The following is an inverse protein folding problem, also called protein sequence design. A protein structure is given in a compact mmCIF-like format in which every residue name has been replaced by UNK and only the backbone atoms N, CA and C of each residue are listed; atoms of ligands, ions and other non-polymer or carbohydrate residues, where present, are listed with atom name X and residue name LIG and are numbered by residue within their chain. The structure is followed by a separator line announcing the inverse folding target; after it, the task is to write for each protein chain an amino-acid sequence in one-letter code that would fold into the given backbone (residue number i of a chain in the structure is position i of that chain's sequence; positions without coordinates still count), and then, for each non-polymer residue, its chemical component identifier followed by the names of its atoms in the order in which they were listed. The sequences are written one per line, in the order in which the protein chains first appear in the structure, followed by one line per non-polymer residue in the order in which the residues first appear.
data_IF_981631406167
#
_entry.id   IF_981631406167
#
_cell.length_a   1.000
_cell.length_b   1.000
_cell.length_c   1.000
_cell.angle_alpha   90.00
_cell.angle_beta   90.00
_cell.angle_gamma   90.00
#
_symmetry.space_group_name_H-M   'P 1'
#
loop_
_entity.id
_entity.type
_entity.pdbx_description
1 polymer ?
#
# COMPACT_ATOMS: atom_id res chain seq x y z
N UNK A 1 38.90 9.56 0.38
CA UNK A 1 39.00 10.67 0.53
C UNK A 1 39.13 11.78 -0.98
N UNK A 2 39.73 11.35 -2.14
CA UNK A 2 39.50 12.05 -3.36
C UNK A 2 38.37 11.64 -3.91
N UNK A 3 37.40 10.59 -3.92
CA UNK A 3 36.16 10.16 -4.54
C UNK A 3 34.85 11.69 -3.78
N UNK A 4 34.89 11.18 -2.71
CA UNK A 4 33.73 12.14 -1.51
C UNK A 4 34.15 13.87 -2.00
N UNK A 5 35.43 14.25 -2.07
CA UNK A 5 35.51 15.35 -2.48
C UNK A 5 35.12 15.95 -4.14
N UNK A 6 34.67 15.24 -4.71
CA UNK A 6 34.98 15.45 -6.71
C UNK A 6 32.89 15.63 -6.71
N UNK A 7 32.67 14.59 -5.72
CA UNK A 7 31.06 15.00 -5.58
C UNK A 7 30.63 16.01 -5.06
N UNK A 8 31.17 16.59 -3.49
CA UNK A 8 30.79 17.92 -2.99
C UNK A 8 30.83 19.22 -4.01
N UNK A 9 32.15 19.34 -5.08
CA UNK A 9 32.64 19.91 -5.51
C UNK A 9 31.77 20.54 -7.01
N UNK A 10 31.33 19.22 -7.37
CA UNK A 10 30.23 19.03 -8.84
C UNK A 10 29.04 19.76 -7.58
N UNK A 11 28.70 18.91 -6.82
CA UNK A 11 27.35 19.44 -6.56
C UNK A 11 27.01 20.81 -5.76
N UNK A 12 28.58 21.11 -5.35
CA UNK A 12 28.56 22.68 -4.94
C UNK A 12 27.90 23.43 -6.03
N UNK A 13 29.11 23.70 -6.96
CA UNK A 13 28.84 23.97 -8.87
C UNK A 13 27.61 24.39 -9.51
N UNK A 14 26.79 22.77 -8.93
CA UNK A 14 25.97 23.14 -9.97
C UNK A 14 24.81 23.99 -8.78
N UNK A 15 24.83 23.74 -7.80
CA UNK A 15 24.12 24.68 -7.11
C UNK A 15 24.09 26.17 -7.12
N UNK A 16 25.26 26.79 -7.32
CA UNK A 16 25.90 28.49 -7.83
C UNK A 16 24.96 28.84 -9.08
N UNK A 17 24.76 27.78 -10.01
CA UNK A 17 24.08 28.14 -11.24
C UNK A 17 22.61 28.04 -11.26
N UNK A 18 21.63 27.28 -10.31
CA UNK A 18 20.96 26.84 -10.07
C UNK A 18 19.91 28.02 -8.86
N UNK A 19 21.03 28.62 -7.89
CA UNK A 19 20.67 29.97 -7.41
C UNK A 19 19.97 31.24 -7.91
N UNK A 20 20.03 31.26 -9.95
CA UNK A 20 19.45 32.12 -10.28
C UNK A 20 18.31 31.90 -11.06
N UNK A 21 17.63 30.82 -11.12
CA UNK A 21 16.34 29.89 -11.70
C UNK A 21 15.52 29.90 -10.22
N UNK A 22 15.91 30.03 -9.59
CA UNK A 22 14.83 29.40 -7.77
C UNK A 22 14.26 30.41 -7.27
N UNK A 23 13.16 31.19 -8.19
CA UNK A 23 12.08 32.22 -7.66
C UNK A 23 10.84 31.68 -7.91
N UNK A 24 10.37 30.51 -8.16
CA UNK A 24 9.14 29.87 -7.93
C UNK A 24 8.86 29.16 -6.82
N UNK A 25 8.82 29.03 -5.58
CA UNK A 25 8.55 27.96 -5.04
C UNK A 25 6.65 28.17 -5.11
N UNK A 26 6.73 26.60 -6.53
CA UNK A 26 5.77 25.69 -6.04
C UNK A 26 5.09 25.31 -5.04
N UNK A 27 4.31 25.73 -4.32
CA UNK A 27 3.46 24.91 -3.34
C UNK A 27 3.09 23.92 -3.75
N UNK A 28 3.50 23.05 -3.27
CA UNK A 28 2.80 21.39 -3.98
C UNK A 28 1.21 21.87 -3.40
N UNK A 29 0.00 22.07 -3.88
CA UNK A 29 -1.26 21.93 -3.12
C UNK A 29 -1.79 20.91 -3.02
N UNK A 30 -2.89 20.78 -2.41
CA UNK A 30 -3.49 19.29 -2.39
C UNK A 30 -4.49 19.27 -3.46
N UNK A 31 -4.60 17.84 -3.81
CA UNK A 31 -5.61 18.07 -5.53
C UNK A 31 -5.77 16.69 -5.29
N UNK A 32 -7.08 16.72 -6.05
CA UNK A 32 -8.14 15.33 -5.63
C UNK A 32 -8.74 15.33 -7.42
N UNK A 33 -7.92 13.58 -7.63
CA UNK A 33 -8.35 13.14 -9.25
C UNK A 33 -9.34 12.09 -8.89
N UNK A 34 -10.45 12.39 -9.25
CA UNK A 34 -11.52 11.03 -9.41
C UNK A 34 -11.16 10.24 -10.46
N UNK A 35 -11.14 8.78 -10.47
CA UNK A 35 -10.57 8.11 -11.97
C UNK A 35 -11.24 7.55 -12.64
N UNK A 36 -12.22 7.98 -12.31
CA UNK A 36 -13.32 6.92 -13.46
C UNK A 36 -14.03 5.87 -13.01
N UNK A 37 -14.43 5.36 -13.74
CA UNK A 37 -15.07 3.44 -14.09
C UNK A 37 -14.46 2.95 -15.17
N UNK A 38 -14.69 1.90 -15.60
CA UNK A 38 -14.75 0.91 -16.79
C UNK A 38 -15.86 0.94 -17.56
N UNK A 39 -16.66 2.06 -17.27
CA UNK A 39 -17.74 2.47 -17.89
C UNK A 39 -19.08 1.62 -16.99
N UNK A 40 -18.71 1.37 -16.23
CA UNK A 40 -19.90 1.00 -15.21
C UNK A 40 -20.42 1.62 -13.91
N UNK A 41 -21.47 1.39 -13.34
CA UNK A 41 -21.67 2.57 -11.67
C UNK A 41 -20.30 2.89 -10.77
N UNK A 42 -19.94 2.24 -10.39
CA UNK A 42 -19.05 2.21 -9.66
C UNK A 42 -17.17 1.77 -9.91
N UNK A 43 -16.33 2.59 -9.07
CA UNK A 43 -14.92 2.05 -8.84
C UNK A 43 -14.10 2.31 -7.92
N UNK A 44 -13.61 1.34 -7.26
CA UNK A 44 -12.81 1.02 -5.65
C UNK A 44 -11.32 1.15 -5.83
N UNK A 45 -10.51 2.10 -5.33
CA UNK A 45 -9.12 2.19 -5.28
C UNK A 45 -8.85 1.59 -4.03
N UNK A 46 -7.68 0.91 -4.27
CA UNK A 46 -7.17 -0.24 -3.21
C UNK A 46 -5.54 0.34 -2.55
N UNK A 47 -4.89 0.33 -3.64
CA UNK A 47 -3.22 1.01 -3.23
C UNK A 47 -2.84 1.62 -4.53
N UNK A 48 -1.85 2.10 -3.87
CA UNK A 48 -0.99 3.15 -5.27
C UNK A 48 0.58 3.49 -4.93
N UNK A 49 1.21 3.37 -5.97
CA UNK A 49 2.85 3.42 -6.33
C UNK A 49 3.05 4.40 -5.28
N UNK A 50 4.20 4.53 -5.23
CA UNK A 50 5.24 5.57 -3.93
C UNK A 50 5.27 6.64 -4.59
N UNK A 51 5.49 7.57 -5.95
CA UNK A 51 5.01 8.43 -6.57
C UNK A 51 4.27 9.11 -6.63
N UNK A 52 2.73 7.94 -6.64
CA UNK A 52 1.47 8.24 -6.82
C UNK A 52 0.90 8.63 -8.47
N UNK A 53 1.71 7.61 -9.22
CA UNK A 53 1.35 7.89 -10.22
C UNK A 53 0.46 6.89 -10.73
N UNK A 54 0.52 5.91 -10.14
CA UNK A 54 -0.40 4.15 -10.45
C UNK A 54 -1.40 4.02 -9.36
N UNK A 55 -1.94 4.21 -9.61
CA UNK A 55 -3.31 3.48 -8.34
C UNK A 55 -4.27 1.95 -9.17
N UNK A 56 -4.01 1.37 -8.37
CA UNK A 56 -4.97 -0.15 -8.36
C UNK A 56 -6.07 -0.20 -7.62
N UNK A 57 -6.96 -0.66 -8.27
CA UNK A 57 -8.21 -1.53 -7.76
C UNK A 57 -9.53 -2.44 -8.64
N UNK A 58 -10.36 -1.94 -8.42
CA UNK A 58 -11.17 -3.01 -9.35
C UNK A 58 -12.51 -1.66 -9.52
N UNK A 59 -12.92 -2.06 -10.70
CA UNK A 59 -14.20 -0.98 -10.96
C UNK A 59 -15.27 -2.00 -12.31
N UNK A 60 -15.98 -1.80 -11.90
CA UNK A 60 -17.68 -2.20 -12.55
C UNK A 60 -17.11 -1.79 -14.59
N UNK A 61 -18.19 -2.69 -15.02
CA UNK A 61 -17.66 -2.68 -16.42
C UNK A 61 -19.30 -2.71 -16.97
N UNK A 62 -19.18 -2.01 -18.38
CA UNK A 62 -20.75 -2.15 -18.85
C UNK A 62 -21.33 -3.56 -18.87
N UNK A 63 -20.54 -4.37 -18.79
CA UNK A 63 -20.73 -5.92 -19.40
C UNK A 63 -21.88 -6.30 -17.95
N UNK A 64 -22.62 -7.45 -18.40
CA UNK A 64 -23.69 -8.10 -17.61
C UNK A 64 -24.36 -6.84 -16.74
N UNK A 65 -25.02 -5.90 -17.13
CA UNK A 65 -25.25 -5.03 -16.71
C UNK A 65 -24.59 -4.38 -15.32
N UNK A 66 -23.47 -3.91 -15.61
CA UNK A 66 -22.91 -3.49 -14.55
C UNK A 66 -22.47 -4.23 -13.38
N UNK A 67 -22.71 -5.62 -13.36
CA UNK A 67 -22.09 -6.72 -12.31
C UNK A 67 -21.25 -7.25 -12.38
N UNK A 68 -20.19 -6.98 -13.71
CA UNK A 68 -18.62 -7.32 -13.49
C UNK A 68 -17.78 -6.17 -13.04
N UNK A 69 -16.50 -7.20 -11.62
CA UNK A 69 -16.11 -6.39 -11.40
C UNK A 69 -14.54 -6.64 -12.56
N UNK A 70 -13.80 -5.62 -12.83
CA UNK A 70 -12.30 -5.69 -13.41
C UNK A 70 -11.32 -5.22 -12.45
N UNK A 71 -9.93 -6.05 -12.29
CA UNK A 71 -9.18 -5.43 -11.64
C UNK A 71 -8.27 -4.45 -12.66
N UNK A 72 -8.29 -2.92 -11.92
CA UNK A 72 -7.48 -2.13 -13.24
C UNK A 72 -6.19 -1.32 -12.43
N UNK A 73 -5.96 -0.94 -13.99
CA UNK A 73 -4.44 0.00 -13.35
C UNK A 73 -4.45 1.29 -13.57
N UNK A 74 -4.54 2.32 -13.29
CA UNK A 74 -4.82 4.21 -13.57
C UNK A 74 -3.22 4.59 -13.50
N UNK A 75 -3.39 5.31 -14.33
CA UNK A 75 -2.34 6.62 -14.46
C UNK A 75 -3.16 7.47 -15.44
N UNK A 76 -2.19 8.92 -15.19
CA UNK A 76 -2.96 10.24 -15.55
C UNK A 76 -2.73 10.39 -17.19
N UNK A 77 -1.45 9.68 -17.59
CA UNK A 77 -1.68 9.34 -19.21
C UNK A 77 -2.87 8.19 -19.62
N UNK A 78 -3.06 7.29 -19.17
CA UNK A 78 -3.60 6.49 -19.85
C UNK A 78 -4.80 6.30 -19.70
N UNK A 79 -5.50 6.70 -18.54
CA UNK A 79 -6.68 7.01 -17.56
C UNK A 79 -6.93 5.12 -17.08
N UNK A 80 -8.01 4.85 -16.90
CA UNK A 80 -8.09 3.23 -16.06
C UNK A 80 -8.39 1.95 -17.15
N UNK A 81 -7.16 1.30 -17.08
CA UNK A 81 -7.34 0.36 -17.95
C UNK A 81 -7.46 -1.01 -17.43
N UNK A 82 -8.31 -1.98 -18.03
CA UNK A 82 -8.40 -2.86 -17.79
C UNK A 82 -7.51 -4.26 -17.86
N UNK A 83 -7.04 -4.70 -16.29
CA UNK A 83 -5.84 -5.84 -16.61
C UNK A 83 -6.47 -7.12 -17.00
N UNK A 84 -7.62 -7.25 -17.06
CA UNK A 84 -8.49 -8.50 -17.70
C UNK A 84 -8.43 -9.63 -16.83
N UNK A 85 -8.51 -11.42 -16.85
CA UNK A 85 -9.11 -11.93 -16.18
C UNK A 85 -8.56 -13.23 -16.54
N UNK A 86 -8.69 -14.64 -16.32
CA UNK A 86 -8.46 -15.98 -16.47
C UNK A 86 -9.83 -16.69 -17.37
N UNK A 87 -11.08 -16.10 -17.20
CA UNK A 87 -12.28 -16.54 -18.28
C UNK A 87 -12.94 -15.43 -18.71
N UNK A 88 -13.26 -16.05 -20.09
CA UNK A 88 -14.46 -15.70 -20.65
C UNK A 88 -15.41 -15.53 -20.14
N UNK A 89 -15.52 -16.86 -19.35
CA UNK A 89 -16.88 -16.96 -18.56
C UNK A 89 -17.43 -16.14 -17.32
N UNK A 90 -16.36 -16.67 -16.22
CA UNK A 90 -17.06 -15.74 -15.28
C UNK A 90 -15.31 -15.06 -14.85
N UNK A 91 -15.90 -13.56 -15.76
CA UNK A 91 -14.77 -12.59 -15.88
C UNK A 91 -14.51 -11.32 -15.37
N UNK A 92 -15.00 -11.92 -13.97
CA UNK A 92 -14.32 -10.96 -12.33
C UNK A 92 -12.70 -11.00 -11.92
N UNK A 93 -12.24 -9.67 -12.18
CA UNK A 93 -10.72 -9.65 -11.47
C UNK A 93 -10.85 -8.25 -10.46
N UNK A 94 -9.92 -8.62 -9.45
CA UNK A 94 -9.51 -7.75 -8.47
C UNK A 94 -7.87 -7.13 -7.82
N UNK A 95 -7.77 -6.09 -8.34
CA UNK A 95 -6.07 -5.74 -7.91
C UNK A 95 -6.55 -5.04 -6.45
N UNK A 96 -5.27 -5.97 -5.97
CA UNK A 96 -5.26 -5.23 -4.01
C UNK A 96 -3.80 -4.89 -3.57
N UNK A 97 -2.77 -5.15 -4.51
CA UNK A 97 -1.52 -4.49 -4.11
C UNK A 97 -0.60 -4.30 -5.58
N UNK A 98 0.39 -2.97 -5.83
CA UNK A 98 1.46 -2.67 -6.05
C UNK A 98 2.17 -2.47 -5.77
N UNK A 99 3.41 -2.35 -6.66
CA UNK A 99 5.07 -2.47 -6.30
C UNK A 99 5.00 -0.61 -6.02
N UNK A 100 6.11 -0.31 -5.13
CA UNK A 100 6.62 1.07 -4.98
C UNK A 100 6.89 1.63 -6.56
N UNK A 101 7.24 1.10 -7.98
CA UNK A 101 7.27 1.65 -8.76
C UNK A 101 6.03 1.57 -9.81
N UNK A 102 5.05 0.92 -9.38
CA UNK A 102 3.93 0.88 -10.22
C UNK A 102 4.01 -0.30 -10.88
N UNK A 103 4.86 -1.14 -11.40
CA UNK A 103 5.60 -1.87 -12.30
C UNK A 103 5.26 -3.26 -12.06
N UNK A 104 4.74 -3.42 -11.26
CA UNK A 104 3.62 -4.97 -10.64
C UNK A 104 2.33 -4.47 -9.73
N UNK A 105 1.48 -5.54 -10.43
CA UNK A 105 0.11 -5.49 -9.84
C UNK A 105 -0.27 -7.27 -8.94
N UNK A 106 -1.02 -6.76 -8.19
CA UNK A 106 -1.11 -8.88 -7.96
C UNK A 106 -2.78 -8.66 -7.01
N UNK A 107 -3.26 -9.72 -7.29
CA UNK A 107 -4.88 -10.08 -6.69
C UNK A 107 -5.13 -10.92 -7.08
N UNK A 108 -6.65 -11.03 -7.67
CA UNK A 108 -6.82 -12.24 -8.01
C UNK A 108 -8.24 -12.40 -9.30
N UNK A 109 -8.44 -13.27 -9.65
CA UNK A 109 -9.29 -13.26 -10.64
C UNK A 109 -9.67 -15.15 -10.91
N UNK A 110 -11.24 -14.82 -11.28
CA UNK A 110 -11.93 -15.99 -11.77
C UNK A 110 -10.99 -16.66 -12.61
N UNK A 111 -10.80 -18.27 -12.47
CA UNK A 111 -10.64 -18.98 -13.73
C UNK A 111 -11.95 -19.59 -14.06
N UNK A 112 -11.95 -20.72 -15.36
CA UNK A 112 -13.59 -20.71 -15.85
C UNK A 112 -14.16 -21.44 -15.46
N UNK A 113 -14.16 -21.82 -13.48
CA UNK A 113 -15.08 -22.69 -13.23
C UNK A 113 -15.56 -21.72 -12.03
N UNK A 114 -15.00 -20.75 -12.32
CA UNK A 114 -15.26 -19.55 -10.88
C UNK A 114 -14.84 -19.82 -9.96
N UNK A 115 -13.46 -19.47 -9.92
CA UNK A 115 -12.80 -20.04 -8.45
C UNK A 115 -11.64 -19.20 -9.13
N UNK A 116 -11.56 -18.90 -7.34
CA UNK A 116 -10.53 -17.24 -7.55
C UNK A 116 -9.24 -18.09 -7.67
N UNK A 117 -8.49 -17.53 -8.72
CA UNK A 117 -6.62 -17.59 -8.84
C UNK A 117 -6.07 -16.29 -8.68
N UNK A 118 -4.93 -16.34 -7.49
CA UNK A 118 -3.88 -15.84 -7.37
C UNK A 118 -3.19 -15.24 -8.62
N UNK A 119 -2.87 -13.78 -8.74
CA UNK A 119 -2.57 -13.37 -10.06
C UNK A 119 -1.08 -12.54 -9.91
N UNK A 120 -0.02 -12.58 -10.40
CA UNK A 120 0.53 -10.97 -10.37
C UNK A 120 0.44 -10.93 -12.12
N UNK A 121 0.53 -9.14 -12.19
CA UNK A 121 0.37 -8.80 -13.83
C UNK A 121 1.51 -7.59 -13.36
N UNK A 122 1.97 -7.49 -14.73
CA UNK A 122 2.72 -6.58 -15.47
C UNK A 122 3.15 -6.25 -16.74
N UNK A 123 3.33 -4.88 -17.07
CA UNK A 123 2.71 -4.43 -18.22
C UNK A 123 3.54 -5.16 -19.82
N UNK A 124 4.35 -5.86 -19.63
CA UNK A 124 4.63 -6.78 -21.04
C UNK A 124 4.47 -8.39 -20.58
N UNK A 125 4.29 -9.05 -19.56
CA UNK A 125 3.77 -9.96 -18.84
C UNK A 125 2.30 -10.33 -19.00
N UNK A 126 1.71 -9.33 -19.13
CA UNK A 126 0.19 -9.49 -18.43
C UNK A 126 -0.28 -9.77 -17.20
N UNK A 127 -1.59 -10.60 -17.18
CA UNK A 127 -1.84 -11.33 -15.93
C UNK A 127 -1.13 -12.95 -16.16
N UNK A 128 -0.77 -13.22 -14.97
CA UNK A 128 -0.23 -14.60 -15.13
C UNK A 128 -0.70 -15.48 -13.58
N UNK A 129 -1.33 -16.22 -13.90
CA UNK A 129 -1.56 -16.74 -12.44
C UNK A 129 -0.17 -17.63 -11.49
N UNK A 130 -0.36 -17.39 -10.50
CA UNK A 130 0.76 -17.56 -9.28
C UNK A 130 0.35 -19.22 -9.31
N UNK A 131 -0.55 -20.07 -9.69
CA UNK A 131 -0.52 -21.26 -9.11
C UNK A 131 -1.25 -21.23 -7.60
N UNK A 132 -1.33 -22.66 -6.88
CA UNK A 132 -1.50 -22.75 -5.58
C UNK A 132 -0.12 -23.82 -5.08
N UNK A 133 -0.22 -24.42 -4.50
CA UNK A 133 0.85 -25.29 -3.28
C UNK A 133 0.72 -26.67 -4.62
N UNK A 134 2.35 -26.66 -4.87
CA UNK A 134 2.88 -28.16 -5.57
C UNK A 134 1.90 -29.54 -4.74
N UNK A 135 1.69 -30.42 -5.69
CA UNK A 135 1.16 -31.59 -5.35
C UNK A 135 -0.30 -31.13 -4.80
N UNK A 136 -0.96 -30.12 -4.45
CA UNK A 136 -2.53 -29.96 -3.93
C UNK A 136 -3.48 -30.25 -4.90
N UNK A 137 -4.67 -30.85 -5.06
CA UNK A 137 -5.67 -31.30 -5.87
C UNK A 137 -6.34 -29.48 -5.84
N UNK A 138 -6.11 -28.77 -6.97
CA UNK A 138 -6.73 -27.58 -7.71
C UNK A 138 -7.40 -26.64 -5.99
N UNK A 139 -6.95 -25.28 -5.84
CA UNK A 139 -7.01 -24.59 -4.44
C UNK A 139 -7.68 -23.09 -5.10
N UNK A 140 -8.88 -22.65 -4.48
CA UNK A 140 -8.50 -21.01 -4.38
C UNK A 140 -7.72 -20.54 -3.97
N UNK A 141 -7.25 -18.99 -4.45
CA UNK A 141 -6.29 -18.78 -3.72
C UNK A 141 -6.28 -16.88 -4.12
N UNK A 142 -5.91 -16.03 -3.26
CA UNK A 142 -6.17 -14.62 -3.25
C UNK A 142 -4.71 -14.00 -3.11
N UNK A 143 -4.06 -13.55 -3.71
CA UNK A 143 -3.06 -12.16 -3.47
C UNK A 143 -3.01 -11.05 -2.70
N UNK A 144 -2.36 -10.77 -1.67
CA UNK A 144 -3.35 -9.50 -1.19
C UNK A 144 -2.44 -8.53 -0.51
N UNK A 145 -1.14 -8.58 -1.16
CA UNK A 145 0.01 -7.89 -1.06
C UNK A 145 1.44 -8.02 -1.50
N UNK A 146 1.72 -6.97 -2.46
CA UNK A 146 3.11 -7.22 -2.90
C UNK A 146 4.27 -6.57 -2.43
N UNK A 147 5.62 -7.26 -2.12
CA UNK A 147 6.74 -5.78 -1.74
C UNK A 147 6.99 -4.86 -2.45
N UNK A 148 7.76 -4.00 -2.22
CA UNK A 148 7.96 -2.78 -3.05
C UNK A 148 8.70 -2.99 -4.08
N UNK A 149 9.49 -3.84 -4.06
CA UNK A 149 10.26 -3.80 -5.44
C UNK A 149 9.97 -5.07 -6.20
N UNK A 150 8.27 -5.74 -5.72
CA UNK A 150 7.56 -6.63 -6.82
C UNK A 150 8.07 -7.97 -6.86
N UNK A 151 8.74 -8.29 -6.08
CA UNK A 151 9.71 -9.90 -6.06
C UNK A 151 8.77 -10.62 -5.11
N UNK A 152 8.04 -10.09 -3.82
CA UNK A 152 7.44 -11.26 -3.02
C UNK A 152 6.21 -10.46 -2.86
N UNK A 153 5.01 -11.94 -2.94
CA UNK A 153 3.89 -11.76 -3.05
C UNK A 153 3.64 -12.76 -1.98
N UNK A 154 2.12 -12.11 -1.35
CA UNK A 154 1.49 -12.50 0.48
C UNK A 154 0.28 -12.81 -0.10
N UNK A 155 -0.31 -13.75 0.51
CA UNK A 155 -1.97 -13.97 0.59
C UNK A 155 -2.19 -15.11 1.33
N UNK A 156 -3.38 -15.78 0.51
CA UNK A 156 -4.03 -17.06 1.03
C UNK A 156 -4.28 -17.76 -0.04
N UNK A 157 -4.16 -19.73 0.42
CA UNK A 157 -4.53 -20.56 -0.59
C UNK A 157 -5.49 -21.54 0.19
N UNK A 158 -6.67 -21.25 -0.30
CA UNK A 158 -7.68 -22.51 0.77
C UNK A 158 -7.37 -23.97 -0.20
N UNK A 159 -7.68 -24.80 -0.09
CA UNK A 159 -7.26 -26.68 -0.55
C UNK A 159 -9.03 -27.15 -0.25
N UNK A 160 -9.46 -27.60 -1.80
CA UNK A 160 -11.09 -27.87 -1.79
C UNK A 160 -11.03 -28.66 -1.18
N UNK A 161 -10.17 -29.62 -0.32
CA UNK A 161 -10.93 -30.78 0.07
C UNK A 161 -10.60 -31.12 2.02
N UNK A 162 -9.88 -29.56 2.30
CA UNK A 162 -10.20 -29.48 3.85
C UNK A 162 -10.24 -28.03 4.12
N UNK A 163 -10.81 -27.49 3.29
CA UNK A 163 -11.74 -26.10 3.58
C UNK A 163 -11.22 -25.09 4.73
N UNK A 164 -9.47 -25.17 4.97
CA UNK A 164 -8.58 -24.06 5.32
C UNK A 164 -7.77 -23.37 4.64
N UNK A 165 -7.85 -22.02 4.71
CA UNK A 165 -6.86 -21.31 4.41
C UNK A 165 -5.52 -21.81 4.64
N UNK A 166 -4.67 -21.46 4.06
CA UNK A 166 -2.96 -21.25 3.88
C UNK A 166 -2.21 -20.07 3.87
N UNK A 167 -1.90 -19.39 4.66
CA UNK A 167 -0.88 -18.32 4.59
C UNK A 167 0.14 -18.64 3.25
N UNK A 168 0.55 -18.19 2.40
CA UNK A 168 1.51 -17.93 1.60
C UNK A 168 2.60 -17.07 1.25
N UNK A 169 3.69 -17.29 0.99
CA UNK A 169 4.71 -15.99 0.24
C UNK A 169 4.96 -16.67 -1.04
N UNK A 170 5.35 -15.75 -2.29
CA UNK A 170 5.22 -16.47 -3.64
C UNK A 170 6.93 -15.60 -4.19
N UNK A 171 7.92 -15.98 -4.13
CA UNK A 171 9.08 -15.41 -5.22
C UNK A 171 9.00 -15.64 -6.72
N UNK A 172 9.54 -14.92 -6.74
CA UNK A 172 9.93 -15.18 -8.25
C UNK A 172 10.79 -16.49 -8.59
N UNK A 173 11.66 -16.52 -8.02
CA UNK A 173 12.76 -17.37 -7.99
C UNK A 173 11.96 -18.74 -7.26
N UNK A 174 11.13 -19.28 -5.78
CA UNK A 174 10.58 -20.03 -5.35
C UNK A 174 9.62 -20.60 -5.35
N UNK A 175 8.50 -19.76 -6.33
CA UNK A 175 6.80 -19.94 -6.50
C UNK A 175 6.33 -19.61 -5.45
N UNK A 176 5.38 -20.61 -5.02
CA UNK A 176 4.35 -20.33 -4.22
C UNK A 176 5.11 -21.38 -2.78
N UNK A 177 4.91 -21.07 -1.61
CA UNK A 177 5.78 -21.35 -0.53
C UNK A 177 4.46 -21.09 0.34
N UNK A 178 4.00 -22.01 1.07
CA UNK A 178 3.23 -22.20 2.68
C UNK A 178 4.47 -21.36 3.64
N UNK A 179 3.91 -19.93 4.24
CA UNK A 179 4.60 -19.60 5.10
C UNK A 179 4.81 -20.91 6.61
N UNK A 180 5.92 -21.08 6.74
CA UNK A 180 6.88 -21.80 7.61
C UNK A 180 6.32 -21.56 9.07
N UNK A 181 5.96 -22.61 9.81
CA UNK A 181 5.78 -22.73 11.03
C UNK A 181 3.58 -22.23 11.62
N UNK A 182 3.24 -22.06 10.38
CA UNK A 182 1.77 -21.75 9.88
C UNK A 182 1.02 -22.61 10.04
N UNK A 183 1.83 -24.09 9.53
CA UNK A 183 0.78 -25.06 8.92
C UNK A 183 0.86 -25.54 10.66
N UNK A 184 0.50 -25.86 11.68
CA UNK A 184 -0.10 -26.23 13.25
C UNK A 184 -1.55 -25.22 13.56
N UNK A 185 -1.50 -23.78 12.61
CA UNK A 185 -3.06 -23.50 12.74
C UNK A 185 -4.01 -24.11 11.95
N UNK A 186 -5.21 -24.03 12.14
CA UNK A 186 -6.57 -24.43 11.94
C UNK A 186 -6.04 -24.03 10.77
N UNK A 187 -6.17 -22.15 10.49
CA UNK A 187 -6.17 -21.79 9.13
C UNK A 187 -5.02 -20.24 9.22
N UNK A 188 -4.50 -20.18 8.43
CA UNK A 188 -4.01 -18.74 8.25
C UNK A 188 -3.91 -18.23 7.06
N UNK A 189 -4.28 -16.48 7.28
CA UNK A 189 -4.32 -15.81 6.12
C UNK A 189 -3.39 -14.24 6.05
N UNK A 190 -2.50 -14.39 5.02
CA UNK A 190 -1.54 -13.32 5.13
C UNK A 190 -2.28 -11.87 4.80
N UNK A 191 -1.57 -10.70 4.76
CA UNK A 191 -2.54 -9.47 4.62
C UNK A 191 -1.39 -8.86 4.03
N UNK A 192 -0.49 -8.52 4.96
CA UNK A 192 0.83 -7.36 4.41
C UNK A 192 2.28 -7.87 4.30
N UNK A 193 2.99 -7.64 3.90
CA UNK A 193 4.33 -7.67 2.84
C UNK A 193 4.61 -6.51 3.67
N UNK A 194 6.43 -6.40 3.85
CA UNK A 194 7.32 -5.69 4.69
C UNK A 194 7.71 -5.14 2.99
N UNK A 195 8.12 -4.21 3.21
CA UNK A 195 8.90 -3.34 1.63
C UNK A 195 9.85 -4.37 0.80
N UNK A 196 10.47 -4.85 1.70
CA UNK A 196 11.76 -5.81 0.87
C UNK A 196 11.07 -7.22 1.29
N UNK A 197 10.27 -7.46 1.51
CA UNK A 197 9.32 -8.70 1.42
C UNK A 197 9.68 -10.02 2.59
N UNK A 198 10.82 -9.49 3.63
CA UNK A 198 10.63 -9.94 5.03
C UNK A 198 9.81 -10.65 5.70
N UNK A 199 9.33 -9.42 6.34
CA UNK A 199 8.04 -9.57 7.02
C UNK A 199 6.74 -9.91 6.61
N UNK A 200 5.98 -10.57 7.31
CA UNK A 200 4.58 -10.82 6.96
C UNK A 200 3.33 -10.82 7.79
N UNK A 201 2.14 -9.92 7.85
CA UNK A 201 1.37 -9.42 9.07
C UNK A 201 -0.04 -10.25 8.12
N UNK A 202 -0.68 -10.71 9.31
CA UNK A 202 -1.78 -11.43 8.81
C UNK A 202 -2.55 -11.73 10.33
N UNK A 203 -3.21 -12.80 9.79
CA UNK A 203 -4.25 -13.82 11.36
C UNK A 203 -4.54 -15.24 11.00
N UNK A 204 -4.26 -15.68 12.17
CA UNK A 204 -4.01 -17.20 12.35
C UNK A 204 -5.34 -17.43 13.08
N UNK A 205 -6.01 -18.71 12.57
CA UNK A 205 -7.04 -19.37 13.85
C UNK A 205 -6.12 -20.26 14.47
N UNK A 206 -6.76 -20.31 16.18
CA UNK A 206 -6.32 -21.68 16.93
C UNK A 206 -7.58 -22.72 16.93
N UNK A 207 -8.39 -21.98 16.47
CA UNK A 207 -10.00 -22.66 16.34
C UNK A 207 -11.27 -22.20 15.43
N UNK A 208 -11.67 -22.58 15.37
CA UNK A 208 -13.23 -22.44 14.68
C UNK A 208 -14.07 -21.18 15.18
N UNK A 209 -13.63 -20.33 16.52
CA UNK A 209 -13.65 -19.43 17.18
C UNK A 209 -12.82 -18.35 18.13
N UNK A 210 -11.94 -18.47 17.24
CA UNK A 210 -10.46 -18.08 17.85
C UNK A 210 -9.74 -17.43 17.00
N UNK A 211 -9.34 -16.12 17.07
CA UNK A 211 -8.74 -15.61 15.40
C UNK A 211 -7.39 -14.75 16.33
N UNK A 212 -6.17 -14.59 15.67
CA UNK A 212 -5.24 -13.71 16.31
C UNK A 212 -4.14 -13.40 15.04
N UNK A 213 -4.05 -11.91 15.09
CA UNK A 213 -3.14 -10.92 14.15
C UNK A 213 -1.43 -11.88 14.85
N UNK A 214 -0.72 -11.63 13.31
CA UNK A 214 0.73 -12.15 14.06
C UNK A 214 1.30 -11.53 13.21
N UNK A 215 2.60 -11.48 13.41
CA UNK A 215 3.80 -11.29 12.53
C UNK A 215 4.25 -11.94 12.43
N UNK A 216 5.18 -12.42 11.11
CA UNK A 216 5.97 -13.81 10.71
C UNK A 216 7.52 -13.00 10.09
N UNK A 217 8.20 -13.59 10.63
CA UNK A 217 9.53 -12.74 10.18
C UNK A 217 10.59 -14.01 10.18
N UNK A 218 11.44 -14.67 8.98
CA UNK A 218 12.44 -15.69 9.05
C UNK A 218 12.05 -17.03 9.69
N UNK A 219 10.52 -17.42 9.61
CA UNK A 219 10.14 -18.73 10.12
C UNK A 219 9.66 -18.40 11.65
N UNK A 220 9.75 -17.46 12.29
CA UNK A 220 8.90 -17.19 13.49
C UNK A 220 7.82 -16.65 13.10
N UNK A 221 6.56 -17.08 13.82
CA UNK A 221 5.81 -16.47 14.00
C UNK A 221 5.33 -16.12 15.35
N UNK A 222 5.26 -14.31 15.89
CA UNK A 222 5.08 -14.17 16.70
C UNK A 222 3.68 -13.46 16.82
N UNK A 223 2.98 -13.64 18.01
CA UNK A 223 1.40 -13.67 18.27
C UNK A 223 1.42 -12.25 18.53
N UNK A 224 0.92 -11.00 18.22
CA UNK A 224 0.54 -9.49 18.58
C UNK A 224 -0.16 -9.84 19.31
N UNK A 225 -1.01 -10.21 20.41
CA UNK A 225 -2.36 -10.16 21.33
C UNK A 225 -3.63 -9.42 20.46
N UNK A 226 -4.35 -8.96 21.81
CA UNK A 226 -5.54 -8.34 20.78
C UNK A 226 -6.01 -7.00 22.19
N UNK A 227 -7.32 -6.88 22.31
CA UNK A 227 -7.64 -5.55 23.17
C UNK A 227 -8.38 -6.64 24.16
N UNK A 228 -8.71 -7.80 24.51
CA UNK A 228 -9.27 -8.47 25.55
C UNK A 228 -10.23 -9.14 25.32
N UNK A 229 -10.52 -9.01 24.02
CA UNK A 229 -11.85 -10.18 23.77
C UNK A 229 -11.59 -11.42 22.81
N UNK A 230 -10.53 -11.54 22.89
CA UNK A 230 -9.46 -12.71 21.56
C UNK A 230 -9.34 -13.25 20.81
N UNK A 231 -9.50 -11.72 19.87
CA UNK A 231 -10.22 -11.51 18.45
C UNK A 231 -9.05 -10.54 18.20
N UNK A 232 -8.15 -10.96 17.00
CA UNK A 232 -7.65 -9.52 16.35
C UNK A 232 -7.23 -10.35 14.93
N UNK A 233 -7.23 -9.32 14.11
CA UNK A 233 -6.67 -9.16 12.28
C UNK A 233 -5.37 -8.22 12.38
N UNK A 234 -4.42 -8.54 11.69
CA UNK A 234 -3.27 -7.21 11.23
C UNK A 234 -3.62 -7.15 9.60
N UNK A 235 -4.23 -5.79 9.28
CA UNK A 235 -4.58 -5.53 8.18
C UNK A 235 -3.32 -5.06 7.26
N UNK A 236 -2.00 -4.50 8.15
CA UNK A 236 -1.31 -3.40 7.19
C UNK A 236 0.10 -3.69 8.34
N UNK A 237 1.24 -3.17 7.33
CA UNK A 237 2.71 -3.24 8.22
C UNK A 237 3.18 -2.22 7.60
N UNK A 238 4.14 -1.87 8.03
CA UNK A 238 5.16 -0.37 7.77
C UNK A 238 6.22 -1.24 6.75
N UNK A 239 6.56 -0.59 5.98
CA UNK A 239 8.03 -0.25 5.26
C UNK A 239 8.99 -1.40 5.96
N UNK A 240 9.57 -1.30 6.92
CA UNK A 240 10.44 -1.73 7.88
C UNK A 240 10.25 -3.09 8.38
N UNK A 241 8.64 -3.17 8.43
CA UNK A 241 7.89 -4.32 9.06
C UNK A 241 7.83 -4.25 10.92
N UNK A 242 8.13 -2.59 11.07
CA UNK A 242 8.21 -2.87 13.10
C UNK A 242 6.90 -2.43 13.46
N UNK A 243 6.46 -1.83 12.05
CA UNK A 243 4.53 -1.44 13.22
C UNK A 243 3.41 -2.22 12.20
N UNK A 244 2.18 -2.92 12.95
CA UNK A 244 1.26 -3.25 12.13
C UNK A 244 0.24 -2.80 12.65
N UNK A 245 -0.70 -2.40 12.29
CA UNK A 245 -2.41 -2.15 12.28
C UNK A 245 -3.20 -3.39 11.87
N UNK A 246 -4.30 -2.72 12.50
CA UNK A 246 -5.08 -4.22 12.28
C UNK A 246 -6.36 -3.47 13.22
N UNK A 247 -7.15 -4.47 13.27
CA UNK A 247 -8.40 -3.98 14.39
C UNK A 247 -8.55 -5.29 15.17
N UNK A 248 -9.11 -5.35 16.23
CA UNK A 248 -9.53 -6.02 17.76
C UNK A 248 -10.43 -5.83 17.77
N UNK A 249 -11.17 -7.05 18.45
CA UNK A 249 -12.64 -7.05 19.59
C UNK A 249 -12.29 -6.60 20.99
N UNK A 250 -12.99 -5.27 21.18
CA UNK A 250 -12.79 -4.85 22.90
C UNK A 250 -13.89 -4.84 23.05
N UNK A 251 -14.39 -5.57 24.37
CA UNK A 251 -16.14 -5.37 24.81
C UNK A 251 -17.17 -5.07 23.94
N UNK A 252 -17.52 -5.80 23.33
CA UNK A 252 -18.65 -6.40 22.01
C UNK A 252 -18.37 -5.18 20.89
N UNK A 253 -17.43 -4.43 20.81
CA UNK A 253 -16.96 -3.50 19.76
C UNK A 253 -15.85 -3.89 18.83
N UNK A 254 -15.52 -3.60 17.87
CA UNK A 254 -14.33 -3.40 17.10
C UNK A 254 -13.71 -2.41 17.12
N UNK A 255 -12.63 -2.35 17.54
CA UNK A 255 -11.35 -1.10 17.41
C UNK A 255 -10.30 -1.74 16.32
N UNK A 256 -9.72 -0.48 16.07
CA UNK A 256 -8.23 -0.69 15.73
C UNK A 256 -7.09 -0.21 16.56
N UNK A 257 -5.94 -1.08 16.25
CA UNK A 257 -4.91 -1.00 16.98
C UNK A 257 -3.96 -0.67 16.07
N UNK A 258 -2.82 -0.29 17.05
CA UNK A 258 -1.36 -0.30 16.44
C UNK A 258 -0.77 -1.15 17.63
N UNK A 259 0.08 -1.57 16.71
CA UNK A 259 0.97 -2.82 17.25
C UNK A 259 2.49 -2.15 16.76
N UNK A 260 3.37 -1.72 18.03
CA UNK A 260 4.84 -1.44 17.56
C UNK A 260 5.51 -2.01 18.81
N UNK A 261 6.78 -2.44 19.10
CA UNK A 261 7.93 -2.44 19.74
C UNK A 261 7.16 -3.85 20.59
N UNK A 262 6.65 -4.66 20.46
CA UNK A 262 6.01 -6.13 21.58
C UNK A 262 4.31 -5.25 22.02
N UNK A 263 4.11 -3.69 21.47
CA UNK A 263 2.70 -3.56 22.53
C UNK A 263 1.76 -3.36 21.51
N UNK A 264 0.86 -3.57 21.88
CA UNK A 264 -0.23 -3.46 21.47
C UNK A 264 -1.08 -2.27 21.64
N UNK A 265 -1.60 -0.97 20.90
CA UNK A 265 -2.00 0.24 21.60
C UNK A 265 -3.52 0.59 20.95
N UNK A 266 -4.46 0.36 21.22
CA UNK A 266 -5.93 0.92 21.34
C UNK A 266 -6.04 2.43 20.08
N UNK A 267 -6.51 2.65 19.72
CA UNK A 267 -6.48 3.87 18.88
C UNK A 267 -8.03 5.12 19.66
N UNK A 268 -8.50 4.13 20.73
CA UNK A 268 -9.30 5.11 21.74
C UNK A 268 -11.08 5.37 20.62
N UNK A 269 -10.75 5.21 19.68
CA UNK A 269 -11.98 5.75 18.66
C UNK A 269 -12.71 4.80 17.51
N UNK A 270 -13.90 4.90 16.77
CA UNK A 270 -14.69 4.03 16.28
C UNK A 270 -13.69 4.28 14.47
N UNK A 271 -12.91 3.30 14.26
CA UNK A 271 -12.09 3.19 13.21
C UNK A 271 -11.77 2.42 12.15
N UNK A 272 -11.81 1.96 10.86
CA UNK A 272 -11.28 0.87 10.32
C UNK A 272 -9.99 1.22 10.02
N UNK A 273 -8.72 1.21 10.45
CA UNK A 273 -7.48 1.35 9.87
C UNK A 273 -7.39 0.12 8.62
N UNK A 274 -6.90 0.85 7.80
CA UNK A 274 -6.48 -0.06 6.42
C UNK A 274 -5.24 0.32 5.93
N UNK A 275 -4.36 0.94 6.16
CA UNK A 275 -2.83 1.45 5.37
C UNK A 275 -2.00 2.23 6.02
N UNK A 276 -1.17 2.12 6.75
CA UNK A 276 0.20 2.63 7.38
C UNK A 276 1.85 2.74 6.59
N UNK A 277 1.68 4.38 6.95
CA UNK A 277 3.08 4.77 6.40
C UNK A 277 4.22 3.95 6.77
N UNK A 278 5.05 4.45 5.90
CA UNK A 278 6.74 3.55 5.86
C UNK A 278 7.19 3.50 7.34
N UNK A 279 7.56 4.42 7.67
CA UNK A 279 7.70 4.43 9.69
C UNK A 279 6.80 4.52 9.97
N UNK A 280 5.40 3.92 10.08
CA UNK A 280 4.16 3.77 10.90
C UNK A 280 3.34 4.85 11.71
N UNK A 281 4.14 5.95 11.54
CA UNK A 281 3.62 7.34 12.24
C UNK A 281 2.24 7.94 11.55
N UNK A 282 2.01 7.78 10.35
CA UNK A 282 0.35 8.00 9.92
C UNK A 282 -0.13 6.56 9.93
N UNK A 283 -1.63 6.77 9.98
CA UNK A 283 -2.73 5.66 9.87
C UNK A 283 -3.96 5.83 8.81
N UNK A 284 -4.83 5.80 7.87
CA UNK A 284 -5.58 5.97 7.29
C UNK A 284 -6.80 4.92 7.12
N UNK A 285 -7.58 5.40 6.96
CA UNK A 285 -8.91 3.62 7.44
C UNK A 285 -10.21 4.83 7.17
N UNK A 286 -11.41 3.95 7.55
CA UNK A 286 -12.74 4.21 7.43
C UNK A 286 -13.52 4.49 8.99
N UNK A 287 -14.09 5.50 9.02
CA UNK A 287 -14.45 6.16 7.80
C UNK A 287 -13.65 7.19 7.45
N UNK A 288 -12.98 8.47 6.18
CA UNK A 288 -11.95 8.42 6.00
C UNK A 288 -11.29 9.86 6.97
N UNK A 289 -10.73 9.10 7.45
CA UNK A 289 -10.08 9.50 8.89
C UNK A 289 -8.47 9.56 8.66
N UNK A 290 -7.63 10.08 9.42
CA UNK A 290 -6.46 10.27 9.17
C UNK A 290 -5.61 10.41 10.91
N UNK A 291 -5.21 9.32 11.18
CA UNK A 291 -4.41 9.61 12.56
C UNK A 291 -2.61 9.60 12.09
N UNK A 292 -2.12 10.41 13.05
CA UNK A 292 -0.91 11.15 12.94
C UNK A 292 -0.30 11.11 14.59
N UNK A 293 0.60 10.13 14.62
CA UNK A 293 1.92 10.15 16.00
C UNK A 293 1.85 11.96 15.92
N UNK A 294 2.10 11.69 17.84
CA UNK A 294 1.85 11.41 18.29
C UNK A 294 -0.07 11.25 18.95
N UNK A 295 -0.79 11.32 18.44
CA UNK A 295 -2.33 10.97 18.37
C UNK A 295 -3.27 12.01 17.53
N UNK A 296 -2.49 12.74 16.78
CA UNK A 296 -3.47 13.68 16.16
C UNK A 296 -4.44 13.06 15.21
N UNK A 297 -5.70 13.52 14.86
CA UNK A 297 -6.69 12.42 14.20
C UNK A 297 -7.31 13.67 13.45
N UNK A 298 -7.32 13.64 12.01
CA UNK A 298 -7.82 14.87 10.81
C UNK A 298 -9.18 14.00 10.50
N UNK A 299 -10.08 15.19 10.32
CA UNK A 299 -11.37 14.43 9.07
C UNK A 299 -10.48 14.92 7.71
N UNK A 300 -10.67 13.67 7.07
CA UNK A 300 -9.73 14.40 5.52
C UNK A 300 -11.33 15.36 5.04
N UNK A 301 -12.38 15.09 5.10
CA UNK A 301 -13.29 15.72 4.26
C UNK A 301 -13.64 17.19 4.80
N UNK A 302 -12.87 17.69 5.60
CA UNK A 302 -13.16 18.40 6.75
C UNK A 302 -11.79 19.58 6.57
N UNK A 303 -10.69 18.58 6.22
CA UNK A 303 -8.95 19.27 6.00
C UNK A 303 -9.03 19.37 4.64
N UNK A 304 -9.95 19.00 3.24
CA UNK A 304 -9.81 19.07 2.04
C UNK A 304 -11.23 19.67 1.86
N UNK A 305 -12.16 20.34 2.49
CA UNK A 305 -13.33 20.58 2.08
C UNK A 305 -12.94 21.75 0.48
N UNK A 306 -12.35 22.42 0.85
CA UNK A 306 -11.97 23.42 -0.50
C UNK A 306 -12.04 23.15 -1.31
N UNK A 307 -11.22 21.61 -1.91
CA UNK A 307 -10.70 21.30 -2.98
C UNK A 307 -12.00 19.61 -3.26
N UNK A 308 -12.65 18.94 -2.11
CA UNK A 308 -13.64 18.42 -2.59
C UNK A 308 -15.06 19.03 -2.75
N UNK A 309 -15.51 20.33 -2.58
CA UNK A 309 -16.69 20.70 -2.63
C UNK A 309 -17.32 20.29 -2.02
N UNK A 310 -18.92 19.63 -3.04
CA UNK A 310 -19.98 18.78 -2.71
C UNK A 310 -19.45 16.90 -2.63
N UNK A 311 -18.31 16.70 -2.60
CA UNK A 311 -18.19 15.62 -2.99
C UNK A 311 -17.55 14.83 -1.85
N UNK A 312 -17.54 13.77 -1.48
CA UNK A 312 -17.53 12.99 -0.22
C UNK A 312 -16.35 11.87 -0.27
N UNK A 313 -15.43 11.70 0.65
CA UNK A 313 -14.11 10.60 0.87
C UNK A 313 -15.36 9.58 1.76
N UNK A 314 -15.39 8.29 1.37
CA UNK A 314 -16.13 7.32 2.56
C UNK A 314 -15.05 6.72 3.17
N UNK A 315 -13.91 6.16 2.27
CA UNK A 315 -12.74 5.85 3.18
C UNK A 315 -11.66 5.73 2.91
N UNK A 316 -10.44 5.56 3.16
CA UNK A 316 -8.94 5.52 2.13
C UNK A 316 -8.50 3.95 2.63
N UNK A 317 -8.08 3.31 1.60
CA UNK A 317 -7.90 1.62 1.00
C UNK A 317 -6.40 2.04 1.63
N UNK A 318 -5.93 2.46 0.57
CA UNK A 318 -3.74 2.69 0.48
C UNK A 318 -3.41 4.04 0.56
N UNK A 319 -2.43 4.09 0.98
CA UNK A 319 -1.43 5.18 0.98
C UNK A 319 -0.06 4.88 0.41
N UNK A 320 0.70 6.00 0.23
CA UNK A 320 2.05 5.74 -0.39
C UNK A 320 3.19 5.63 0.58
N UNK A 321 4.23 5.22 0.89
CA UNK A 321 5.10 5.16 1.95
C UNK A 321 5.03 6.51 2.41
N UNK A 322 5.38 7.15 2.01
CA UNK A 322 5.35 8.99 2.87
C UNK A 322 4.34 9.46 3.46
N UNK A 323 3.20 9.23 2.83
CA UNK A 323 1.90 9.26 3.78
C UNK A 323 1.26 10.72 2.67
N UNK A 324 1.82 10.58 1.57
CA UNK A 324 1.25 11.90 0.66
C UNK A 324 -0.11 11.60 -0.26
N UNK A 325 0.20 10.46 -0.78
CA UNK A 325 -0.99 10.31 -1.61
C UNK A 325 -1.88 8.96 -1.34
N UNK A 326 -3.01 9.53 -0.91
CA UNK A 326 -3.94 8.44 -0.26
C UNK A 326 -5.24 8.03 -1.39
N UNK A 327 -5.64 6.64 -1.49
CA UNK A 327 -6.43 6.27 -2.56
C UNK A 327 -7.76 5.82 -1.54
N UNK A 328 -8.69 5.49 -2.58
CA UNK A 328 -9.90 4.66 -1.41
C UNK A 328 -11.37 5.01 -2.84
N UNK A 329 -12.27 5.04 -2.12
CA UNK A 329 -13.70 5.38 -2.53
C UNK A 329 -14.45 6.46 -1.92
N UNK A 330 -15.27 6.82 -2.53
CA UNK A 330 -15.80 8.36 -2.24
C UNK A 330 -17.01 8.74 -3.65
N UNK A 331 -17.86 9.80 -3.13
CA UNK A 331 -18.73 9.97 -3.97
C UNK A 331 -18.12 11.41 -4.54
N UNK A 332 -18.33 11.36 -5.98
CA UNK A 332 -18.10 12.18 -7.02
C UNK A 332 -19.23 13.16 -7.08
N UNK A 333 -19.21 14.41 -6.71
CA UNK A 333 -20.47 15.27 -7.12
C UNK A 333 -21.02 15.69 -8.83
N UNK A 334 -19.40 15.61 -9.51
CA UNK A 334 -19.56 15.90 -10.41
C UNK A 334 -20.31 14.72 -11.92
N UNK A 335 -19.74 13.63 -11.56
CA UNK A 335 -20.08 12.42 -12.13
C UNK A 335 -21.66 11.91 -11.60
N UNK A 336 -22.02 12.12 -10.13
CA UNK A 336 -23.26 11.50 -9.39
C UNK A 336 -22.72 10.12 -9.16
N UNK A 337 -21.51 9.58 -8.99
CA UNK A 337 -21.45 7.89 -8.79
C UNK A 337 -20.33 7.88 -7.53
N UNK A 338 -20.37 6.85 -7.53
CA UNK A 338 -19.19 6.29 -6.65
C UNK A 338 -17.86 6.19 -7.17
N UNK A 339 -16.95 6.80 -6.94
CA UNK A 339 -15.98 6.00 -7.56
C UNK A 339 -15.12 6.48 -6.56
N UNK A 340 -13.71 5.47 -7.29
CA UNK A 340 -12.01 5.58 -6.70
C UNK A 340 -11.19 7.02 -6.94
N UNK A 341 -10.73 7.13 -6.16
CA UNK A 341 -9.90 8.55 -5.55
C UNK A 341 -8.38 8.56 -6.02
N UNK A 342 -7.53 9.34 -6.01
CA UNK A 342 -6.39 9.99 -5.81
C UNK A 342 -6.47 11.03 -5.27
N UNK A 343 -5.60 11.13 -3.67
CA UNK A 343 -5.94 12.67 -3.11
C UNK A 343 -4.30 12.71 -2.52
N UNK A 344 -3.71 13.96 -3.76
CA UNK A 344 -2.24 14.31 -3.06
C UNK A 344 -2.67 15.18 -2.27
N UNK A 345 -2.24 14.76 -0.17
CA UNK A 345 -1.92 15.64 0.19
C UNK A 345 -1.31 17.23 0.51
N UNK A 346 -0.50 17.51 -0.71
CA UNK A 346 0.52 18.42 -0.88
C UNK A 346 1.66 17.52 0.45
N UNK A 347 1.60 17.22 0.91
CA UNK A 347 2.53 16.75 2.47
C UNK A 347 3.02 15.29 2.34
N UNK A 348 3.91 15.16 2.96
CA UNK A 348 5.33 15.56 2.96
C UNK A 348 5.51 16.35 1.14
N UNK A 349 6.05 17.61 0.91
CA UNK A 349 7.22 17.97 -0.15
C UNK A 349 7.46 17.15 -0.44
N UNK A 350 8.01 16.76 -1.79
CA UNK A 350 8.70 16.38 -2.35
C UNK A 350 10.32 16.65 -2.31
N UNK A 351 11.34 15.82 -1.52
CA UNK A 351 12.39 16.03 -1.25
C UNK A 351 12.55 16.31 0.59
N UNK A 352 11.68 16.54 1.15
CA UNK A 352 11.59 17.03 2.74
C UNK A 352 11.54 15.81 3.27
N UNK A 353 12.63 15.26 3.36
CA UNK A 353 12.78 14.24 3.96
C UNK A 353 12.70 14.08 5.75
N UNK A 354 12.74 15.08 6.40
CA UNK A 354 12.71 15.50 7.86
C UNK A 354 11.14 15.51 8.06
N UNK A 355 10.44 15.72 7.04
CA UNK A 355 8.95 16.66 7.06
C UNK A 355 8.88 17.26 8.25
N UNK A 356 9.72 18.59 8.06
CA UNK A 356 9.50 19.72 8.93
C UNK A 356 8.16 20.97 7.63
N UNK A 357 8.13 20.41 6.48
CA UNK A 357 7.68 21.33 5.54
C UNK A 357 8.79 22.26 4.87
N UNK A 358 9.86 22.45 4.91
CA UNK A 358 11.02 23.25 4.01
C UNK A 358 11.78 22.08 3.38
N UNK A 359 12.10 22.44 2.00
CA UNK A 359 13.05 21.59 1.68
C UNK A 359 14.32 22.29 1.67
N UNK A 360 15.51 21.71 2.32
CA UNK A 360 16.71 22.75 2.88
C UNK A 360 18.05 21.90 2.91
N UNK A 361 18.72 22.62 3.61
CA UNK A 361 20.12 21.66 3.90
C UNK A 361 20.01 20.57 4.79
N UNK A 362 18.93 20.70 5.59
CA UNK A 362 19.12 19.65 6.76
C UNK A 362 18.61 18.13 5.67
N UNK A 363 17.63 18.46 4.79
CA UNK A 363 16.90 17.18 3.71
C UNK A 363 18.39 16.67 2.77
N UNK A 364 18.80 17.56 2.44
CA UNK A 364 19.92 17.09 1.90
C UNK A 364 21.16 16.40 2.68
N UNK A 365 21.81 16.86 3.73
CA UNK A 365 22.47 16.41 4.66
C UNK A 365 21.87 15.17 4.98
N UNK A 366 20.91 15.05 5.71
CA UNK A 366 20.05 13.44 5.72
C UNK A 366 20.41 12.54 4.35
N UNK A 367 20.16 12.89 3.25
CA UNK A 367 20.69 11.91 2.00
C UNK A 367 21.44 11.74 1.65
N UNK A 368 22.36 12.79 1.88
CA UNK A 368 24.38 12.22 1.65
C UNK A 368 24.66 11.52 2.89
N UNK A 369 24.41 11.65 4.40
CA UNK A 369 24.77 10.64 5.07
C UNK A 369 24.44 9.19 5.04
N UNK A 370 23.42 9.15 4.10
CA UNK A 370 22.52 7.91 4.07
C UNK A 370 22.90 7.39 2.85
N UNK A 371 23.77 8.24 2.32
CA UNK A 371 24.64 7.78 0.56
C UNK A 371 24.68 6.18 0.18
N UNK A 372 24.53 5.37 -0.36
CA UNK A 372 24.96 4.20 -0.64
C UNK A 372 24.40 3.25 0.45
N UNK A 373 23.32 4.07 1.32
CA UNK A 373 22.76 2.73 1.96
C UNK A 373 21.74 1.68 1.47
N UNK A 374 21.50 0.83 1.85
CA UNK A 374 20.32 -0.04 1.06
C UNK A 374 19.52 -0.17 1.79
N UNK A 375 17.78 -0.56 1.59
CA UNK A 375 16.65 -0.97 2.22
C UNK A 375 15.87 0.49 1.94
N UNK A 376 14.55 -0.03 1.89
CA UNK A 376 13.59 1.17 2.12
C UNK A 376 13.73 2.10 3.15
N UNK A 377 13.69 3.45 3.22
CA UNK A 377 13.93 4.46 4.40
C UNK A 377 13.76 5.43 3.84
N UNK A 378 13.48 6.15 4.60
CA UNK A 378 12.96 7.92 3.99
C UNK A 378 13.94 8.87 3.30
N UNK A 379 14.98 8.57 3.45
CA UNK A 379 15.71 8.76 2.45
C UNK A 379 16.11 8.46 1.22
N UNK A 380 15.41 7.11 0.76
CA UNK A 380 14.87 6.48 -0.09
C UNK A 380 14.26 7.70 -0.86
N UNK A 381 13.76 8.49 -1.13
CA UNK A 381 12.39 8.89 -1.93
C UNK A 381 11.70 8.61 -3.28
N UNK A 382 12.50 7.87 -3.85
CA UNK A 382 11.84 6.94 -5.13
C UNK A 382 11.28 5.63 -4.92
N UNK A 383 11.90 4.73 -3.56
CA UNK A 383 11.51 3.94 -2.86
C UNK A 383 12.25 2.58 -3.81
N UNK A 384 13.07 2.85 -4.54
CA UNK A 384 13.85 1.58 -5.61
C UNK A 384 14.40 0.84 -4.39
N UNK A 385 15.05 1.16 -3.37
CA UNK A 385 15.83 0.23 -2.15
C UNK A 385 17.02 0.27 -1.76
N UNK A 386 17.74 1.65 -2.41
CA UNK A 386 19.13 2.27 -2.64
C UNK A 386 18.62 3.85 -2.40
N UNK A 387 19.45 3.93 -1.64
CA UNK A 387 19.75 6.21 -1.33
C UNK A 387 21.15 6.13 -2.35
N UNK A 388 20.59 6.99 -3.63
CA UNK A 388 21.59 7.37 -4.24
C UNK A 388 21.56 8.69 -5.08
N UNK A 389 22.33 9.22 -5.99
CA UNK A 389 22.11 10.43 -7.03
C UNK A 389 20.58 10.48 -7.28
N UNK A 390 19.52 9.99 -7.25
CA UNK A 390 18.10 9.97 -7.96
C UNK A 390 17.05 10.43 -6.76
N UNK A 391 17.55 10.36 -5.24
CA UNK A 391 17.31 10.67 -4.15
C UNK A 391 17.78 11.86 -3.86
N UNK A 392 19.54 12.34 -4.13
CA UNK A 392 19.84 13.28 -3.92
C UNK A 392 18.98 14.79 -5.26
N UNK A 393 18.93 14.10 -6.05
CA UNK A 393 18.76 15.24 -7.06
C UNK A 393 16.70 15.68 -6.88
N UNK A 394 16.38 14.23 -6.08
CA UNK A 394 14.54 15.23 -5.77
C UNK A 394 14.92 16.02 -4.60
N UNK A 395 15.98 16.13 -3.52
CA UNK A 395 15.68 17.03 -2.90
C UNK A 395 16.09 18.36 -3.61
N UNK A 396 17.34 18.08 -4.47
CA UNK A 396 17.83 19.78 -5.50
C UNK A 396 16.64 20.01 -6.02
N UNK A 397 16.01 19.40 -6.97
CA UNK A 397 15.09 20.01 -7.81
C UNK A 397 13.85 20.92 -7.47
N UNK A 398 13.52 20.23 -5.64
CA UNK A 398 12.55 20.90 -4.85
C UNK A 398 12.91 21.83 -4.06
N UNK A 399 14.39 21.98 -3.78
CA UNK A 399 15.09 22.95 -2.47
C UNK A 399 14.38 24.31 -2.77
N UNK A 400 13.99 24.83 -1.47
CA UNK A 400 13.21 26.40 -1.56
C UNK A 400 12.03 25.92 -1.06
N UNK A 401 11.42 25.20 -1.02
CA UNK A 401 9.97 24.58 -1.48
C UNK A 401 9.60 24.29 -0.13
N UNK A 402 8.56 24.98 -0.02
CA UNK A 402 7.43 25.46 1.59
C UNK A 402 8.66 26.21 2.74
N UNK A 403 9.97 26.79 2.30
CA UNK A 403 10.17 27.86 2.81
C UNK A 403 9.94 28.75 2.73
#
# INVERSE_FOLDING_TARGET
MKRATYIVVRALLSASVLSSLATVGWSQQPSITWLGTLGGPYSFGHAVSADGKVVVGYAHTTRDNGRQFRAFRWTAETGMVDLGNFSSVFNNSWAWGVSADGSVVVGYAHDWSGYNRPFRWTPTGGMVDLGTYPGGPGGRGITTAVSADGTVAVGLVDYFSAGTARAFRWTVSGGMQQLSNTGNFYEARAFAVSADGSVVAGTYYTGPNAMRAFRWENGVVQDLGDLGAGWSVAQAISADGTTVIGWSDHSNQRRSFRWKNGQIQDFGFSFEAYAVSADGSIVVGRPALRWREPGIVDNLNATYASILGRSVLYGVRGMSPNGRYLVGTGYNAATNREEAFLLDTGFPLRGDVDRNGCVDDADLLQVLFAFGGRGYRNEDLNWDGTVDDADLLQVLFNFGGGC
#
